data_IF_850291100179
#
_entry.id   IF_850291100179
#
_cell.length_a   1.000
_cell.length_b   1.000
_cell.length_c   1.000
_cell.angle_alpha   90.00
_cell.angle_beta   90.00
_cell.angle_gamma   90.00
#
_symmetry.space_group_name_H-M   'P 1'
#
loop_
_entity.id
_entity.type
_entity.pdbx_description
1 polymer ?
#
# COMPACT_ATOMS: atom_id res chain seq x y z
N UNK A 1 -8.99 15.41 19.22
CA UNK A 1 -8.18 14.18 18.26
C UNK A 1 -6.93 14.39 18.71
N UNK A 2 -6.30 13.92 18.91
CA UNK A 2 -5.02 13.63 19.18
C UNK A 2 -3.83 12.17 18.33
N UNK A 3 -2.83 13.13 17.75
CA UNK A 3 -1.87 12.35 16.68
C UNK A 3 -0.68 12.21 17.64
N UNK A 4 -0.48 12.56 18.91
CA UNK A 4 0.95 12.42 19.67
C UNK A 4 1.83 13.68 19.07
N UNK A 5 0.81 14.68 18.16
CA UNK A 5 2.14 15.94 18.08
C UNK A 5 2.80 15.17 16.71
N UNK A 6 2.68 14.36 15.85
CA UNK A 6 3.27 13.91 14.47
C UNK A 6 2.78 14.99 13.74
N UNK A 7 1.06 15.20 13.91
CA UNK A 7 0.35 16.02 12.94
C UNK A 7 -0.12 17.69 13.84
N UNK A 8 -0.08 18.82 13.50
CA UNK A 8 -0.24 19.82 13.83
C UNK A 8 -1.45 20.29 13.51
N UNK A 9 -2.55 20.70 13.76
CA UNK A 9 -3.57 21.83 13.28
C UNK A 9 -4.75 21.16 12.53
N UNK A 10 -4.21 19.70 12.24
CA UNK A 10 -5.51 18.77 11.53
C UNK A 10 -7.03 18.91 11.87
N UNK A 11 -7.93 19.38 11.60
CA UNK A 11 -9.37 19.04 11.49
C UNK A 11 -9.83 18.25 11.13
N UNK A 12 -9.87 17.92 9.76
CA UNK A 12 -10.70 16.42 8.73
C UNK A 12 -9.53 15.13 8.83
N UNK A 13 -10.10 14.21 9.48
CA UNK A 13 -9.69 12.87 9.05
C UNK A 13 -10.17 12.24 8.10
N UNK A 14 -9.55 11.20 7.72
CA UNK A 14 -10.22 10.18 6.61
C UNK A 14 -9.76 8.85 7.88
N UNK A 15 -11.30 8.32 8.04
CA UNK A 15 -11.00 6.89 9.08
C UNK A 15 -12.00 6.24 8.59
N UNK A 16 -11.48 5.05 8.62
CA UNK A 16 -12.56 3.97 7.98
C UNK A 16 -12.59 2.44 8.73
N UNK A 17 -12.97 1.83 9.54
CA UNK A 17 -13.05 0.56 9.91
C UNK A 17 -13.28 -0.57 8.94
N UNK A 18 -12.61 -2.00 9.46
CA UNK A 18 -13.17 -2.89 8.53
C UNK A 18 -13.28 -4.04 9.53
N UNK A 19 -13.87 -5.37 9.21
CA UNK A 19 -14.26 -6.68 9.84
C UNK A 19 -12.89 -7.02 9.80
N UNK A 20 -12.55 -8.24 10.35
CA UNK A 20 -11.59 -9.35 10.08
C UNK A 20 -12.03 -10.38 8.94
N UNK A 21 -11.49 -10.08 8.24
CA UNK A 21 -11.73 -11.38 6.94
C UNK A 21 -10.43 -11.91 6.22
N UNK A 22 -10.31 -12.39 5.06
CA UNK A 22 -9.87 -12.84 4.07
C UNK A 22 -9.36 -11.79 2.80
N UNK A 23 -8.31 -11.29 3.00
CA UNK A 23 -7.61 -9.91 1.99
C UNK A 23 -8.63 -8.80 2.38
N UNK A 24 -8.95 -8.41 4.20
CA UNK A 24 -9.87 -7.27 4.44
C UNK A 24 -8.61 -6.08 4.90
N UNK A 25 -7.68 -6.46 4.75
CA UNK A 25 -6.28 -5.73 4.99
C UNK A 25 -5.99 -4.90 3.61
N UNK A 26 -5.54 -6.05 2.92
CA UNK A 26 -5.02 -5.75 1.38
C UNK A 26 -6.94 -5.05 0.58
N UNK A 27 -8.01 -5.00 0.94
CA UNK A 27 -9.27 -4.30 0.48
C UNK A 27 -8.64 -2.89 1.10
N UNK A 28 -8.74 -2.55 2.58
CA UNK A 28 -8.56 -1.52 3.01
C UNK A 28 -7.79 -0.90 2.98
N UNK A 29 -6.36 -1.08 2.24
CA UNK A 29 -5.06 -0.85 1.85
C UNK A 29 -5.68 -0.04 0.67
N UNK A 30 -6.11 -1.01 -0.53
CA UNK A 30 -6.42 -0.67 -1.90
C UNK A 30 -7.47 0.91 -1.75
N UNK A 31 -8.44 0.63 -0.85
CA UNK A 31 -9.97 1.61 -0.95
C UNK A 31 -9.55 2.82 -0.08
N UNK A 32 -8.95 2.92 0.72
CA UNK A 32 -7.80 3.99 1.67
C UNK A 32 -7.22 5.00 0.89
N UNK A 33 -6.13 4.22 -0.13
CA UNK A 33 -5.22 4.45 -0.76
C UNK A 33 -6.15 5.50 -1.95
N UNK A 34 -7.17 4.75 -2.68
CA UNK A 34 -8.07 5.39 -3.52
C UNK A 34 -8.48 6.82 -3.36
N UNK A 35 -8.84 7.06 -2.38
CA UNK A 35 -9.23 7.76 -1.59
C UNK A 35 -7.97 9.63 -1.08
N UNK A 36 -6.77 8.99 -0.79
CA UNK A 36 -6.09 9.67 -0.42
C UNK A 36 -5.42 9.83 -2.10
N UNK A 37 -5.01 8.88 -3.04
CA UNK A 37 -4.72 10.12 -4.36
C UNK A 37 -5.94 10.95 -4.85
N UNK A 38 -7.35 10.29 -4.77
CA UNK A 38 -8.19 11.65 -4.91
C UNK A 38 -8.11 12.74 -4.35
N UNK A 39 -7.35 12.92 -2.95
CA UNK A 39 -7.56 13.83 -1.83
C UNK A 39 -6.13 14.99 -2.55
N UNK A 40 -4.96 14.38 -3.13
CA UNK A 40 -3.51 14.56 -3.97
C UNK A 40 -4.85 15.05 -5.24
N UNK A 41 -5.46 14.85 -5.69
CA UNK A 41 -5.71 15.07 -7.09
C UNK A 41 -6.53 16.29 -6.97
N UNK A 42 -7.19 16.81 -5.50
CA UNK A 42 -8.09 18.47 -5.27
C UNK A 42 -6.44 19.08 -4.60
N UNK A 43 -5.20 18.86 -4.46
CA UNK A 43 -4.37 19.24 -4.31
C UNK A 43 -4.59 19.44 -2.53
N UNK A 44 -4.97 18.34 -1.68
CA UNK A 44 -4.99 18.55 -0.65
C UNK A 44 -4.02 17.28 0.05
N UNK A 45 -3.46 17.37 1.26
CA UNK A 45 -1.95 17.05 1.24
C UNK A 45 -2.86 15.75 2.83
N UNK A 46 -2.57 14.52 2.52
CA UNK A 46 -2.90 13.52 3.56
C UNK A 46 -1.20 12.77 4.24
N UNK A 47 -1.52 12.17 5.16
CA UNK A 47 -0.75 11.27 5.70
C UNK A 47 -0.90 10.27 6.55
N UNK A 48 -0.62 8.87 5.80
CA UNK A 48 -0.57 7.54 6.71
C UNK A 48 -0.27 7.83 8.27
N UNK A 49 -1.18 7.10 8.96
CA UNK A 49 -0.55 6.64 10.67
C UNK A 49 -1.13 5.96 10.87
N UNK A 50 -0.37 4.94 11.06
CA UNK A 50 -0.55 3.26 11.54
C UNK A 50 -0.29 3.53 13.31
N UNK A 51 -0.13 3.76 13.99
CA UNK A 51 0.20 3.79 14.92
C UNK A 51 0.17 5.00 15.91
N UNK A 52 0.39 6.49 15.36
CA UNK A 52 0.45 7.37 15.90
C UNK A 52 -0.62 8.03 15.93
N UNK A 53 -1.77 8.00 17.02
CA UNK A 53 -3.00 8.32 16.52
C UNK A 53 -3.45 7.76 18.01
N UNK A 54 -4.43 8.00 18.96
CA UNK A 54 -5.49 7.95 20.07
C UNK A 54 -6.40 6.94 19.51
N UNK A 55 -5.76 5.87 19.45
CA UNK A 55 -7.29 4.80 18.67
C UNK A 55 -8.84 5.20 19.95
N UNK A 56 -8.84 5.14 20.79
CA UNK A 56 -10.10 5.18 21.50
C UNK A 56 -10.66 6.15 21.56
N UNK A 57 -10.53 7.10 21.21
CA UNK A 57 -10.75 8.69 20.81
C UNK A 57 -11.55 8.41 19.12
N UNK A 58 -10.83 8.11 18.26
CA UNK A 58 -11.02 7.85 17.09
C UNK A 58 -11.86 6.70 16.38
N UNK A 59 -12.11 5.83 17.20
CA UNK A 59 -13.39 4.11 17.80
C UNK A 59 -14.48 5.36 18.04
N UNK A 60 -14.36 5.73 19.18
CA UNK A 60 -15.65 6.43 19.83
C UNK A 60 -16.48 7.39 18.89
N UNK A 61 -15.64 8.16 18.11
CA UNK A 61 -15.70 9.44 17.48
C UNK A 61 -16.47 8.41 15.82
N UNK A 62 -16.13 7.51 15.66
CA UNK A 62 -16.84 6.55 14.20
C UNK A 62 -17.69 5.38 14.53
N UNK A 63 -17.88 5.56 16.02
CA UNK A 63 -19.19 4.64 16.49
C UNK A 63 -18.47 3.30 16.18
N UNK A 64 -17.55 2.82 16.06
CA UNK A 64 -16.52 1.80 15.88
C UNK A 64 -17.32 0.61 16.86
N UNK A 65 -17.75 -0.66 15.72
CA UNK A 65 -18.75 -1.56 16.70
C UNK A 65 -17.73 -2.51 16.88
N UNK A 66 -18.59 -3.77 17.48
CA UNK A 66 -17.47 -5.33 18.47
C UNK A 66 -17.21 -5.81 17.09
N UNK A 67 -15.79 -6.41 16.48
CA UNK A 67 -15.47 -7.07 15.81
C UNK A 67 -14.75 -6.64 14.58
N UNK A 68 -15.29 -5.08 14.70
CA UNK A 68 -14.45 -4.08 13.59
C UNK A 68 -12.89 -3.41 14.15
N UNK A 69 -12.16 -3.42 13.31
CA UNK A 69 -10.84 -2.71 13.56
C UNK A 69 -10.82 -1.54 12.71
N UNK A 70 -9.63 -0.73 13.73
CA UNK A 70 -9.77 0.79 13.09
C UNK A 70 -8.20 0.35 12.64
N UNK A 71 -7.77 0.18 11.66
CA UNK A 71 -6.55 0.12 11.17
C UNK A 71 -5.52 1.33 10.97
N UNK A 72 -5.72 2.16 10.69
CA UNK A 72 -5.60 3.51 10.12
C UNK A 72 -6.23 4.90 10.21
N UNK A 73 -5.21 6.04 9.82
CA UNK A 73 -6.10 7.43 9.89
C UNK A 73 -5.26 7.85 9.17
N UNK A 74 -5.71 8.82 8.33
CA UNK A 74 -5.08 10.21 7.64
C UNK A 74 -5.74 11.19 7.86
N UNK A 75 -4.72 12.28 8.44
CA UNK A 75 -5.45 13.70 8.27
C UNK A 75 -5.40 13.83 6.93
N UNK A 76 -6.25 15.47 6.58
CA UNK A 76 -6.64 15.71 5.25
C UNK A 76 -7.00 17.55 5.50
N UNK A 77 -6.14 18.51 4.98
CA UNK A 77 -6.10 19.44 4.27
C UNK A 77 -5.46 19.82 3.59
N UNK A 78 -5.36 21.59 3.71
CA UNK A 78 -3.87 21.94 3.02
C UNK A 78 -2.91 21.92 3.42
N UNK A 79 -1.74 21.49 2.72
CA UNK A 79 -0.61 20.61 2.95
C UNK A 79 0.05 22.38 3.55
N UNK A 80 0.70 22.27 4.25
CA UNK A 80 1.71 23.54 4.74
C UNK A 80 2.44 24.04 3.95
N UNK A 81 2.71 25.14 3.69
CA UNK A 81 3.97 26.27 2.95
C UNK A 81 5.33 25.63 3.63
N UNK A 82 5.40 25.35 4.66
CA UNK A 82 6.25 25.02 5.13
C UNK A 82 6.31 23.44 5.88
N UNK A 83 7.41 22.40 5.90
CA UNK A 83 7.51 21.30 6.83
C UNK A 83 8.18 21.33 7.73
N UNK A 84 7.24 20.95 9.15
CA UNK A 84 8.00 20.89 10.31
C UNK A 84 9.30 20.35 10.67
N UNK A 85 9.96 20.48 11.78
CA UNK A 85 10.97 20.15 11.79
C UNK A 85 11.22 18.44 12.36
N UNK A 86 9.93 18.48 13.22
CA UNK A 86 9.83 16.75 13.58
C UNK A 86 8.99 16.28 12.26
N UNK A 87 8.33 16.54 11.30
CA UNK A 87 7.89 15.73 9.81
C UNK A 87 9.46 15.75 9.22
N UNK A 88 10.13 16.38 9.04
CA UNK A 88 11.63 15.95 8.68
C UNK A 88 12.47 15.37 8.81
N UNK A 89 12.86 15.51 10.31
CA UNK A 89 13.44 13.87 11.40
C UNK A 89 12.39 12.90 10.72
N UNK A 90 11.04 12.65 10.81
CA UNK A 90 10.32 11.66 10.55
C UNK A 90 10.34 10.92 9.13
N UNK A 91 10.31 11.55 8.55
CA UNK A 91 10.51 11.33 6.91
C UNK A 91 12.23 10.58 6.50
N UNK A 92 13.29 11.75 7.43
CA UNK A 92 14.45 11.20 7.36
C UNK A 92 14.67 10.00 7.65
N UNK A 93 14.20 9.21 9.10
CA UNK A 93 14.44 8.30 9.38
C UNK A 93 13.78 6.80 9.14
N UNK A 94 12.43 7.59 8.81
CA UNK A 94 11.98 6.31 7.33
C UNK A 94 12.61 6.12 6.52
N UNK A 95 13.32 6.62 6.12
CA UNK A 95 14.17 7.11 4.35
C UNK A 95 13.33 6.81 3.45
N UNK A 96 11.96 7.89 3.71
CA UNK A 96 10.65 8.26 2.91
C UNK A 96 10.96 8.63 1.39
N UNK A 97 12.44 8.91 0.75
CA UNK A 97 12.37 9.25 -0.20
C UNK A 97 13.33 8.42 -0.95
N UNK A 98 13.59 7.25 -0.16
CA UNK A 98 14.24 6.39 -0.74
C UNK A 98 13.36 5.07 -1.35
N UNK A 99 13.41 4.82 -2.70
CA UNK A 99 12.74 3.47 -3.42
C UNK A 99 13.99 2.24 -3.68
N UNK A 100 13.43 0.71 -3.43
CA UNK A 100 13.96 0.01 -3.81
C UNK A 100 14.37 -0.15 -5.05
N UNK A 101 15.44 -0.55 -5.82
CA UNK A 101 15.73 -0.52 -7.08
C UNK A 101 14.85 -1.69 -7.13
N UNK A 102 14.17 -1.50 -8.58
CA UNK A 102 13.63 -2.08 -9.80
C UNK A 102 13.92 -3.79 -9.62
N UNK A 103 14.91 -4.43 -9.77
CA UNK A 103 15.46 -5.54 -9.64
C UNK A 103 14.66 -6.01 -8.28
N UNK A 104 15.01 -5.30 -6.97
CA UNK A 104 14.67 -6.26 -5.89
C UNK A 104 13.14 -6.36 -6.01
N UNK A 105 12.24 -5.96 -6.51
CA UNK A 105 10.52 -5.79 -6.84
C UNK A 105 10.08 -6.97 -7.48
N UNK A 106 10.42 -6.51 -8.40
CA UNK A 106 9.68 -7.04 -9.91
C UNK A 106 10.45 -8.09 -10.72
N UNK A 107 10.05 -9.28 -10.75
CA UNK A 107 10.74 -10.52 -11.39
C UNK A 107 10.13 -11.30 -12.41
N UNK A 108 10.84 -11.65 -13.20
CA UNK A 108 10.29 -12.88 -14.18
C UNK A 108 10.74 -14.47 -14.23
N UNK A 109 9.91 -14.83 -14.49
CA UNK A 109 9.83 -16.54 -14.45
C UNK A 109 9.71 -17.04 -13.42
N UNK A 110 10.43 -16.90 -12.70
CA UNK A 110 11.37 -16.88 -10.72
C UNK A 110 12.20 -15.85 -10.18
N UNK A 111 11.85 -15.94 -8.69
CA UNK A 111 12.49 -14.67 -8.05
C UNK A 111 13.71 -14.78 -7.79
N UNK A 112 14.45 -15.29 -8.34
CA UNK A 112 15.96 -15.54 -8.77
C UNK A 112 16.65 -14.24 -10.16
N UNK A 113 15.39 -14.21 -11.15
CA UNK A 113 15.14 -13.56 -12.05
C UNK A 113 14.96 -11.94 -12.21
N UNK A 114 15.20 -11.04 -11.95
CA UNK A 114 14.92 -9.78 -11.83
C UNK A 114 14.10 -9.66 -13.33
N UNK A 115 12.95 -8.89 -13.65
CA UNK A 115 12.21 -8.30 -14.60
C UNK A 115 12.90 -6.77 -14.83
N UNK A 116 12.94 -7.02 -16.39
CA UNK A 116 13.95 -5.78 -16.84
C UNK A 116 12.42 -4.66 -16.89
N UNK A 117 13.02 -3.34 -17.51
CA UNK A 117 11.69 -2.44 -17.73
C UNK A 117 10.88 -2.77 -19.62
N UNK A 118 11.97 -3.23 -19.96
CA UNK A 118 11.79 -3.82 -21.38
C UNK A 118 11.11 -4.68 -21.38
N UNK A 119 11.42 -5.87 -20.69
CA UNK A 119 10.73 -6.94 -20.37
C UNK A 119 9.22 -7.10 -19.95
N UNK A 120 8.42 -5.68 -19.02
CA UNK A 120 7.77 -5.56 -18.26
C UNK A 120 7.06 -4.88 -19.60
N UNK A 121 7.54 -4.47 -20.69
CA UNK A 121 6.32 -3.84 -22.03
C UNK A 121 5.43 -3.00 -21.71
N UNK A 122 4.49 -2.83 -21.69
CA UNK A 122 3.21 -1.92 -21.39
C UNK A 122 2.96 -1.64 -20.14
N UNK A 123 3.19 -2.91 -19.23
CA UNK A 123 3.39 -2.40 -17.78
C UNK A 123 4.10 -1.96 -17.18
N UNK A 124 5.10 -0.90 -17.69
CA UNK A 124 6.21 -0.81 -17.46
C UNK A 124 6.20 0.28 -16.33
N UNK A 125 5.35 1.57 -17.06
CA UNK A 125 4.83 2.50 -16.04
C UNK A 125 4.01 1.60 -14.93
N UNK A 126 3.14 1.11 -14.99
CA UNK A 126 1.97 0.47 -13.67
C UNK A 126 3.00 0.30 -12.34
N UNK A 127 4.25 -0.83 -12.92
CA UNK A 127 5.26 -1.35 -11.98
C UNK A 127 5.95 -0.17 -11.20
N UNK A 128 6.23 0.65 -12.05
CA UNK A 128 7.15 1.90 -11.60
C UNK A 128 5.89 2.58 -10.58
N UNK A 129 4.60 2.72 -10.68
CA UNK A 129 3.86 3.23 -9.84
C UNK A 129 3.88 2.65 -8.51
N UNK A 130 3.42 1.39 -8.99
CA UNK A 130 3.62 0.48 -7.44
C UNK A 130 5.29 0.43 -6.70
N UNK A 131 6.29 1.13 -7.55
CA UNK A 131 7.57 1.25 -7.04
C UNK A 131 7.24 2.45 -6.04
N UNK A 132 7.02 3.34 -6.75
CA UNK A 132 6.71 4.92 -6.04
C UNK A 132 5.83 4.68 -5.05
N UNK A 133 4.89 3.82 -4.71
CA UNK A 133 3.92 3.60 -3.48
C UNK A 133 4.15 3.97 -2.13
N UNK A 134 3.40 4.57 -1.33
CA UNK A 134 3.96 4.50 -0.05
C UNK A 134 3.59 3.34 1.07
N UNK A 135 4.24 3.45 1.65
CA UNK A 135 4.32 1.88 2.79
C UNK A 135 4.82 2.56 4.33
N UNK A 136 4.22 1.30 4.83
CA UNK A 136 4.69 1.42 6.80
C UNK A 136 6.59 1.59 6.98
N UNK A 137 6.77 2.70 7.38
CA UNK A 137 8.30 2.95 7.37
C UNK A 137 8.97 2.41 6.51
N UNK A 138 8.43 3.07 5.08
CA UNK A 138 9.04 2.85 3.56
C UNK A 138 9.69 1.65 3.14
N UNK A 139 9.07 0.29 3.96
CA UNK A 139 9.47 -0.92 3.77
C UNK A 139 9.45 -1.84 2.35
N UNK A 140 8.46 -1.08 1.71
CA UNK A 140 7.70 -1.83 0.02
C UNK A 140 8.10 -3.01 0.46
N UNK A 141 7.19 -3.68 0.82
CA UNK A 141 7.23 -5.51 1.13
C UNK A 141 6.44 -6.17 0.09
N UNK A 142 6.22 -5.98 -0.97
CA UNK A 142 5.86 -6.37 -2.02
C UNK A 142 6.36 -7.01 -3.13
N UNK A 143 6.57 -8.25 -3.90
CA UNK A 143 7.73 -8.45 -4.45
C UNK A 143 6.79 -9.35 -5.56
N UNK A 144 6.68 -8.73 -7.44
CA UNK A 144 5.53 -9.03 -7.82
C UNK A 144 6.46 -9.91 -9.09
N UNK A 145 5.99 -11.34 -9.41
CA UNK A 145 6.47 -12.21 -10.00
C UNK A 145 5.69 -12.07 -11.62
N UNK A 146 6.00 -11.71 -13.25
CA UNK A 146 5.83 -11.61 -14.15
C UNK A 146 5.55 -13.18 -15.05
N UNK A 147 4.63 -13.64 -15.10
CA UNK A 147 4.16 -14.96 -16.03
C UNK A 147 3.85 -14.19 -17.21
N UNK A 148 5.07 -14.33 -18.54
CA UNK A 148 5.07 -13.58 -20.03
C UNK A 148 4.21 -15.01 -20.61
N UNK A 149 4.01 -16.25 -20.00
CA UNK A 149 3.36 -17.36 -20.93
C UNK A 149 1.93 -17.20 -20.74
N UNK A 150 1.71 -16.80 -19.35
CA UNK A 150 0.10 -16.71 -18.41
C UNK A 150 -0.48 -15.33 -19.11
N UNK A 151 0.74 -14.78 -19.68
CA UNK A 151 0.25 -13.11 -18.99
C UNK A 151 -0.42 -12.33 -17.89
N UNK A 152 0.38 -12.49 -16.62
CA UNK A 152 0.22 -12.67 -15.35
C UNK A 152 1.15 -11.75 -14.70
N UNK A 153 0.73 -11.32 -13.31
CA UNK A 153 1.33 -10.26 -12.49
C UNK A 153 1.16 -11.14 -11.37
N UNK A 154 2.01 -11.84 -10.39
CA UNK A 154 1.42 -12.75 -8.65
C UNK A 154 2.07 -11.35 -8.24
N UNK A 155 1.11 -11.24 -7.20
CA UNK A 155 1.44 -10.41 -5.94
C UNK A 155 2.20 -10.95 -4.85
N UNK A 156 2.98 -11.20 -4.43
CA UNK A 156 3.43 -11.57 -3.07
C UNK A 156 3.92 -10.45 -1.77
N UNK A 157 3.93 -11.01 -0.85
CA UNK A 157 4.73 -10.46 0.25
C UNK A 157 5.82 -11.16 1.16
N UNK A 158 7.16 -9.99 0.93
CA UNK A 158 7.90 -10.18 2.07
C UNK A 158 7.87 -9.49 3.40
N UNK A 159 7.40 -10.54 4.23
CA UNK A 159 7.57 -10.25 5.72
C UNK A 159 8.51 -9.82 6.59
N UNK A 160 8.48 -8.64 6.94
CA UNK A 160 9.61 -8.46 7.48
C UNK A 160 8.67 -8.81 9.44
N UNK A 161 9.91 -8.94 10.14
CA UNK A 161 9.76 -9.49 11.50
C UNK A 161 9.39 -8.10 12.34
N UNK A 162 8.62 -8.07 13.00
CA UNK A 162 8.35 -7.13 14.07
C UNK A 162 6.95 -6.27 13.87
N UNK A 163 6.77 -6.45 12.84
CA UNK A 163 5.41 -5.41 11.95
C UNK A 163 3.91 -6.05 12.65
N UNK A 164 3.73 -7.15 13.38
CA UNK A 164 2.55 -7.72 13.03
C UNK A 164 2.02 -7.87 14.64
N UNK A 165 2.60 -7.11 15.26
CA UNK A 165 2.74 -6.32 16.79
C UNK A 165 1.49 -5.45 17.41
N UNK A 166 0.92 -4.65 16.51
CA UNK A 166 -0.14 -3.55 17.03
C UNK A 166 -1.49 -4.27 16.38
N UNK A 167 -2.28 -4.90 17.33
CA UNK A 167 -3.63 -4.59 17.23
C UNK A 167 -4.30 -5.87 16.71
N UNK A 168 -3.70 -6.79 16.32
CA UNK A 168 -4.15 -7.45 14.84
C UNK A 168 -4.54 -6.71 13.45
N UNK A 169 -3.31 -5.86 13.59
CA UNK A 169 -3.93 -5.08 12.28
C UNK A 169 -2.35 -5.50 11.53
N UNK A 170 -2.27 -6.15 10.46
CA UNK A 170 -1.42 -6.27 9.49
C UNK A 170 -1.10 -5.12 8.62
N UNK A 171 0.31 -4.36 9.07
CA UNK A 171 0.47 -2.99 7.85
C UNK A 171 1.14 -3.78 6.96
N UNK A 172 1.65 -4.35 5.96
CA UNK A 172 2.30 -4.78 5.10
C UNK A 172 1.00 -5.73 4.28
N UNK A 173 -0.32 -6.04 4.80
CA UNK A 173 -1.00 -6.51 3.91
C UNK A 173 -1.72 -5.12 3.86
N UNK A 174 -2.03 -3.85 4.10
CA UNK A 174 -2.09 -2.79 4.09
C UNK A 174 -1.32 -2.50 2.45
N UNK A 175 0.11 -2.18 2.86
CA UNK A 175 1.00 -1.86 2.13
C UNK A 175 1.12 -2.41 0.70
N UNK A 176 0.44 -3.88 0.51
CA UNK A 176 0.03 -4.58 -0.52
C UNK A 176 -1.13 -3.67 -1.47
N UNK A 177 -2.13 -3.96 -0.44
CA UNK A 177 -3.23 -3.18 -0.92
C UNK A 177 -3.27 -1.43 -1.46
N UNK A 178 -2.04 -1.05 -0.73
CA UNK A 178 -2.05 0.15 -1.42
C UNK A 178 -1.09 0.20 -2.93
N UNK A 179 -0.24 -0.82 -3.02
CA UNK A 179 0.56 -1.06 -4.33
C UNK A 179 -0.38 -1.87 -5.16
N UNK A 180 -1.36 -2.77 -5.22
CA UNK A 180 -2.57 -2.82 -5.87
C UNK A 180 -2.99 -1.93 -6.45
N UNK A 181 -3.89 -0.73 -5.60
CA UNK A 181 -4.26 0.40 -6.06
C UNK A 181 -3.31 0.56 -6.94
N UNK A 182 -1.90 1.61 -6.81
CA UNK A 182 -0.98 1.82 -7.79
C UNK A 182 -1.19 1.49 -9.30
N UNK A 183 -0.75 -0.20 -9.28
CA UNK A 183 -1.42 -0.85 -10.12
C UNK A 183 -2.40 -0.68 -11.10
N UNK A 184 -3.59 -0.76 -9.99
CA UNK A 184 -4.62 -0.80 -10.99
C UNK A 184 -5.00 0.45 -11.42
N UNK A 185 -5.17 1.39 -10.94
CA UNK A 185 -5.47 2.21 -11.35
C UNK A 185 -4.38 2.99 -12.61
N UNK A 186 -3.38 3.02 -12.68
CA UNK A 186 -2.55 3.33 -13.90
C UNK A 186 -2.99 2.10 -15.12
N UNK A 187 -3.01 1.04 -15.03
CA UNK A 187 -3.34 -0.03 -15.82
C UNK A 187 -4.63 0.63 -16.27
N UNK A 188 -5.50 1.24 -15.80
CA UNK A 188 -6.69 1.44 -16.25
C UNK A 188 -6.98 3.11 -16.94
N UNK A 189 -5.81 3.70 -16.52
CA UNK A 189 -5.22 5.11 -16.86
C UNK A 189 -4.65 5.21 -18.24
N UNK A 190 -3.89 3.86 -18.75
CA UNK A 190 -3.03 3.49 -19.82
C UNK A 190 -4.13 2.61 -20.75
N UNK A 191 -5.58 2.33 -20.21
CA UNK A 191 -6.24 1.99 -21.01
C UNK A 191 -6.32 0.45 -20.92
N UNK A 192 -5.30 -0.64 -20.43
CA UNK A 192 -5.13 -2.14 -20.56
C UNK A 192 -6.44 -2.42 -19.48
N UNK A 193 -6.66 -3.50 -20.07
CA UNK A 193 -8.16 -4.25 -19.19
C UNK A 193 -6.73 -5.41 -18.53
N UNK A 194 -8.06 -6.15 -17.57
CA UNK A 194 -7.59 -7.35 -16.73
C UNK A 194 -8.79 -7.43 -15.77
N UNK A 195 -8.06 -8.54 -14.64
CA UNK A 195 -9.09 -8.82 -13.46
C UNK A 195 -8.10 -9.60 -12.46
N UNK A 196 -8.29 -9.27 -11.26
CA UNK A 196 -7.64 -9.64 -10.16
C UNK A 196 -8.61 -11.18 -10.00
N UNK A 197 -7.72 -12.19 -8.99
CA UNK A 197 -8.30 -13.21 -9.36
C UNK A 197 -7.22 -14.00 -8.05
N UNK A 198 -7.67 -15.23 -7.19
CA UNK A 198 -6.88 -16.41 -6.96
C UNK A 198 -6.23 -16.91 -7.41
N UNK A 199 -4.75 -17.53 -7.87
CA UNK A 199 -4.37 -18.26 -8.88
C UNK A 199 -3.68 -19.27 -7.77
N UNK A 200 -4.64 -20.54 -7.93
CA UNK A 200 -3.67 -21.71 -6.92
C UNK A 200 -2.36 -22.34 -7.59
N UNK A 201 -2.44 -21.81 -8.89
CA UNK A 201 -1.28 -22.62 -9.66
C UNK A 201 0.29 -21.24 -9.39
N UNK A 202 -0.33 -20.71 -8.92
CA UNK A 202 0.93 -19.22 -8.40
C UNK A 202 2.35 -19.97 -7.98
N UNK A 203 3.18 -19.64 -8.83
CA UNK A 203 4.38 -20.28 -8.43
C UNK A 203 5.08 -19.96 -6.32
N UNK A 204 5.49 -21.23 -5.90
CA UNK A 204 5.63 -21.27 -4.62
C UNK A 204 7.15 -20.58 -3.97
N UNK A 205 7.09 -19.97 -3.39
CA UNK A 205 8.66 -19.33 -2.84
C UNK A 205 8.63 -19.45 -1.08
N UNK A 206 9.09 -20.09 -0.86
CA UNK A 206 9.32 -20.02 0.94
C UNK A 206 9.23 -18.94 1.92
N UNK A 207 9.64 -17.85 1.45
CA UNK A 207 10.36 -16.62 1.61
C UNK A 207 9.25 -15.75 1.67
N UNK A 208 8.03 -16.04 0.25
CA UNK A 208 6.99 -14.89 0.40
C UNK A 208 5.55 -15.43 0.34
N UNK A 209 4.74 -14.35 0.56
CA UNK A 209 3.26 -15.40 0.65
C UNK A 209 2.54 -14.66 -0.25
N UNK A 210 2.14 -15.44 -1.22
CA UNK A 210 1.16 -15.17 -2.23
C UNK A 210 -0.10 -14.31 -2.08
N UNK A 211 -0.83 -13.39 -2.52
CA UNK A 211 -1.67 -13.08 -2.08
C UNK A 211 -2.71 -12.84 -3.35
N UNK A 212 -2.28 -12.53 -4.47
CA UNK A 212 -3.11 -12.30 -5.39
C UNK A 212 -2.56 -12.44 -7.01
N UNK A 213 -3.57 -12.46 -7.67
CA UNK A 213 -2.62 -12.16 -9.29
C UNK A 213 -3.55 -11.65 -10.68
N UNK A 214 -2.84 -10.46 -10.94
CA UNK A 214 -3.14 -9.77 -12.14
C UNK A 214 -3.38 -10.55 -13.55
N UNK A 215 -4.54 -10.73 -13.92
CA UNK A 215 -4.80 -11.44 -15.20
C UNK A 215 -5.00 -10.15 -15.92
N UNK A 216 -3.98 -10.48 -17.27
CA UNK A 216 -4.43 -9.63 -18.37
C UNK A 216 -5.08 -10.23 -19.19
N UNK A 217 -6.03 -9.31 -19.92
CA UNK A 217 -7.51 -9.85 -20.95
C UNK A 217 -6.85 -9.30 -21.94
N UNK A 218 -5.96 -8.56 -22.72
CA UNK A 218 -5.81 -7.64 -24.07
C UNK A 218 -5.36 -8.93 -24.62
#
# INVERSE_FOLDING_TARGET
>A
MSTYGVIKNAQFFLVGSIQNGNLAMEDYGYCKEKLILQATKLGLGTCWLGGTFQISRFSQAIGLQEGELLPTISPVGYPAQQRSFTERILRWSAGSDNRKPWSDIFFAVNFSQPLTQSQAGKYSEALENVRLAPSATNKQPWRILRDAAQNTFHFYLSRAFGYNLLRNVSLQDIDLGIAICHFELTVQEIGLKGRWQIDTAAPKEKSLDYIVTWQDNN
#
